data_IF_533263629391
#
_entry.id   IF_533263629391
#
_cell.length_a   1.000
_cell.length_b   1.000
_cell.length_c   1.000
_cell.angle_alpha   90.00
_cell.angle_beta   90.00
_cell.angle_gamma   90.00
#
_symmetry.space_group_name_H-M   'P 1'
#
loop_
_entity.id
_entity.type
_entity.pdbx_description
1 polymer ?
#
# COMPACT_ATOMS: atom_id res chain seq x y z
N UNK A 1 18.45 -3.40 0.60
CA UNK A 1 17.38 -5.01 0.95
C UNK A 1 15.77 -4.43 0.42
N UNK A 2 15.66 -5.06 -0.51
CA UNK A 2 14.38 -4.67 -1.17
C UNK A 2 13.52 -5.28 0.22
N UNK A 3 11.99 -5.10 0.01
CA UNK A 3 11.62 -6.25 1.18
C UNK A 3 10.60 -7.22 0.59
N UNK A 4 9.78 -8.21 0.82
CA UNK A 4 9.33 -9.33 0.13
C UNK A 4 8.49 -8.77 -1.54
N UNK A 5 8.31 -7.39 -1.69
CA UNK A 5 7.38 -6.90 -2.87
C UNK A 5 8.20 -7.44 -4.24
N UNK A 6 7.23 -7.88 -4.92
CA UNK A 6 7.81 -7.55 -6.23
C UNK A 6 8.38 -6.66 -6.95
N UNK A 7 10.23 -6.49 -7.74
CA UNK A 7 10.88 -5.59 -7.85
C UNK A 7 10.49 -5.50 -9.14
N UNK A 8 10.12 -3.96 -10.00
CA UNK A 8 10.40 -3.86 -11.23
C UNK A 8 11.70 -3.62 -11.93
N UNK A 9 12.39 -3.84 -12.53
CA UNK A 9 13.80 -4.05 -13.47
C UNK A 9 13.65 -3.73 -14.95
N UNK A 10 14.86 -3.19 -15.25
CA UNK A 10 15.47 -2.91 -16.61
C UNK A 10 14.92 -1.11 -16.90
N UNK A 11 15.54 -0.87 -15.45
CA UNK A 11 14.93 1.02 -15.71
C UNK A 11 16.71 1.54 -16.19
N UNK A 12 16.79 2.78 -16.61
CA UNK A 12 18.41 3.07 -16.75
C UNK A 12 18.92 4.02 -16.22
N UNK A 13 18.36 3.27 -14.44
CA UNK A 13 18.87 3.90 -12.98
C UNK A 13 19.18 2.85 -12.32
N UNK A 14 20.46 3.42 -11.05
CA UNK A 14 20.64 2.27 -9.99
C UNK A 14 20.75 3.04 -8.65
N UNK A 15 20.80 2.29 -7.72
CA UNK A 15 20.53 2.56 -6.00
C UNK A 15 21.72 4.00 -6.20
N UNK A 16 22.28 4.14 -6.80
CA UNK A 16 23.51 5.22 -6.92
C UNK A 16 22.41 6.56 -7.24
N UNK A 17 22.09 6.33 -7.61
CA UNK A 17 20.73 7.61 -8.36
C UNK A 17 19.86 7.90 -7.69
N UNK A 18 19.79 7.46 -6.51
CA UNK A 18 18.39 7.15 -5.62
C UNK A 18 18.68 8.69 -4.81
N UNK A 19 17.73 9.72 -4.63
CA UNK A 19 17.45 10.48 -3.77
C UNK A 19 17.11 10.11 -2.53
N UNK A 20 17.45 10.73 -1.35
CA UNK A 20 16.75 10.41 -0.18
C UNK A 20 15.94 11.79 0.18
N UNK A 21 14.41 10.95 0.78
CA UNK A 21 13.91 12.25 1.16
C UNK A 21 13.49 12.31 2.34
N UNK A 22 14.05 13.30 3.08
CA UNK A 22 13.77 13.10 4.64
C UNK A 22 13.09 14.23 5.15
N UNK A 23 11.62 13.33 5.97
CA UNK A 23 11.02 14.82 6.48
C UNK A 23 10.52 13.96 7.64
N UNK A 24 10.27 15.90 8.04
CA UNK A 24 9.99 15.86 9.77
C UNK A 24 8.13 15.07 9.74
N UNK A 25 7.78 15.05 11.62
CA UNK A 25 6.59 14.28 11.75
C UNK A 25 5.30 15.21 11.13
N UNK A 26 4.48 15.01 10.70
CA UNK A 26 3.59 16.02 10.34
C UNK A 26 3.89 16.53 8.33
N UNK A 27 4.60 16.20 7.83
CA UNK A 27 5.13 16.53 6.44
C UNK A 27 4.24 15.66 5.46
N UNK A 28 4.05 15.73 4.76
CA UNK A 28 3.66 15.37 3.56
C UNK A 28 4.41 15.22 1.96
N UNK A 29 4.38 13.97 1.91
CA UNK A 29 5.09 13.41 0.85
C UNK A 29 3.91 13.14 -0.18
N UNK A 30 4.48 13.62 -1.65
CA UNK A 30 3.52 13.50 -2.82
C UNK A 30 3.84 13.19 -3.62
N UNK A 31 3.26 12.11 -4.53
CA UNK A 31 4.31 11.58 -5.59
C UNK A 31 2.89 11.07 -6.14
N UNK A 32 3.84 10.67 -8.12
CA UNK A 32 2.76 10.23 -8.92
C UNK A 32 3.65 8.56 -8.70
N UNK A 33 2.21 7.61 -9.01
CA UNK A 33 2.18 6.25 -8.64
C UNK A 33 2.98 5.68 -9.27
N UNK A 34 3.43 6.17 -10.60
CA UNK A 34 4.59 5.37 -11.73
C UNK A 34 6.17 5.78 -11.38
N UNK A 35 6.55 6.96 -10.16
CA UNK A 35 7.56 7.27 -9.68
C UNK A 35 8.17 5.99 -9.31
N UNK A 36 9.49 5.68 -9.42
CA UNK A 36 10.39 4.57 -8.97
C UNK A 36 10.69 4.86 -7.46
N UNK A 37 10.54 4.31 -6.20
CA UNK A 37 10.48 4.35 -4.81
C UNK A 37 10.50 3.12 -3.90
N UNK A 38 11.29 3.64 -3.28
CA UNK A 38 11.43 2.36 -1.94
C UNK A 38 11.93 3.11 -0.72
N UNK A 39 11.96 1.98 0.55
CA UNK A 39 12.57 2.67 1.72
C UNK A 39 13.50 2.07 2.26
N UNK A 40 14.57 2.56 3.09
CA UNK A 40 15.34 1.80 3.58
C UNK A 40 15.32 1.12 4.58
N UNK A 41 15.79 -0.03 5.28
CA UNK A 41 15.85 -0.41 6.20
C UNK A 41 15.62 0.00 7.97
N UNK A 42 14.74 0.44 8.64
CA UNK A 42 14.59 0.88 9.85
C UNK A 42 15.92 0.53 10.37
N UNK A 43 16.96 1.33 10.68
CA UNK A 43 18.35 1.14 12.02
C UNK A 43 18.12 1.44 13.19
N UNK A 44 17.00 2.61 13.44
CA UNK A 44 16.82 2.84 15.10
C UNK A 44 17.45 2.01 16.08
N UNK A 45 17.96 2.47 16.92
CA UNK A 45 18.26 1.42 18.29
C UNK A 45 16.84 1.18 19.25
N UNK A 46 15.82 2.16 18.63
CA UNK A 46 14.35 2.17 19.32
C UNK A 46 13.36 2.62 18.83
N UNK A 47 11.80 2.47 18.99
CA UNK A 47 11.25 3.35 17.90
C UNK A 47 10.43 2.76 17.13
N UNK A 48 9.26 3.44 16.00
CA UNK A 48 8.88 3.22 14.68
C UNK A 48 8.92 4.06 13.91
N UNK A 49 9.49 4.29 12.67
CA UNK A 49 9.02 5.03 11.62
C UNK A 49 7.29 5.06 11.07
N UNK A 50 6.41 5.30 11.43
CA UNK A 50 5.18 5.38 11.03
C UNK A 50 5.00 6.43 9.63
N UNK A 51 3.79 5.98 8.94
CA UNK A 51 3.12 6.69 7.88
C UNK A 51 1.65 6.04 7.80
N UNK A 52 1.24 7.29 7.27
CA UNK A 52 -0.33 6.87 6.71
C UNK A 52 -0.17 7.07 5.20
N UNK A 53 -0.36 6.10 4.66
CA UNK A 53 -0.29 6.46 3.10
C UNK A 53 -1.85 6.48 2.05
N UNK A 54 -1.87 7.73 1.73
CA UNK A 54 -3.71 7.34 0.78
C UNK A 54 -2.87 7.27 -0.33
N UNK A 55 -3.96 6.23 -1.52
CA UNK A 55 -3.83 6.54 -3.06
C UNK A 55 -5.09 7.54 -3.37
N UNK A 56 -4.76 8.25 -4.60
CA UNK A 56 -5.84 8.62 -5.08
C UNK A 56 -5.38 8.73 -6.47
N UNK A 57 -6.87 8.61 -7.42
CA UNK A 57 -6.87 8.69 -8.68
C UNK A 57 -8.62 9.20 -8.66
N UNK A 58 -8.35 9.86 -10.62
CA UNK A 58 -9.72 10.52 -11.01
C UNK A 58 -11.07 9.37 -10.96
N UNK A 59 -11.85 9.50 -10.34
CA UNK A 59 -13.05 8.66 -10.37
C UNK A 59 -13.80 8.75 -11.72
N UNK A 60 -12.87 9.76 -12.68
CA UNK A 60 -13.48 9.18 -13.99
C UNK A 60 -12.89 7.59 -15.02
N UNK A 61 -11.88 7.23 -14.25
CA UNK A 61 -11.42 5.76 -14.36
C UNK A 61 -12.35 4.81 -13.58
N UNK A 62 -12.26 3.38 -14.52
CA UNK A 62 -12.61 2.41 -13.90
C UNK A 62 -10.89 2.27 -12.65
N UNK A 63 -11.04 1.64 -11.25
CA UNK A 63 -10.30 2.05 -10.18
C UNK A 63 -9.87 0.66 -9.88
N UNK A 64 -8.49 0.17 -10.84
CA UNK A 64 -8.26 -1.03 -10.26
C UNK A 64 -7.14 -1.24 -8.90
N UNK A 65 -8.13 -1.16 -7.95
CA UNK A 65 -7.34 -0.64 -6.65
C UNK A 65 -6.62 -2.61 -5.94
N UNK A 66 -7.58 -3.04 -6.38
CA UNK A 66 -7.61 -4.81 -5.98
C UNK A 66 -7.32 -5.51 -7.14
N UNK A 67 -7.02 -6.72 -7.16
CA UNK A 67 -7.06 -7.88 -8.04
C UNK A 67 -8.08 -7.85 -8.86
N UNK A 68 -8.72 -8.24 -10.37
CA UNK A 68 -9.89 -8.56 -10.70
C UNK A 68 -10.35 -9.61 -9.71
N UNK A 69 -11.98 -9.60 -10.00
CA UNK A 69 -12.79 -10.67 -9.77
C UNK A 69 -12.43 -11.93 -10.93
N UNK A 70 -12.78 -13.33 -10.04
CA UNK A 70 -12.95 -14.68 -11.22
C UNK A 70 -13.61 -14.25 -12.49
N UNK A 71 -13.01 -14.10 -13.40
CA UNK A 71 -13.12 -14.37 -15.04
C UNK A 71 -13.45 -12.43 -15.09
N UNK A 72 -13.00 -11.41 -14.50
CA UNK A 72 -12.57 -9.95 -15.10
C UNK A 72 -10.99 -9.36 -15.51
N UNK A 73 -10.60 -8.64 -16.08
CA UNK A 73 -9.40 -8.53 -16.16
C UNK A 73 -9.25 -6.76 -15.84
N UNK A 74 -7.97 -6.81 -15.52
CA UNK A 74 -7.79 -6.12 -14.95
C UNK A 74 -7.99 -4.54 -15.41
N UNK A 75 -8.18 -4.43 -16.77
CA UNK A 75 -8.41 -3.08 -17.64
C UNK A 75 -9.67 -2.88 -17.32
N UNK A 76 -10.69 -3.77 -17.15
CA UNK A 76 -12.07 -3.75 -16.50
C UNK A 76 -12.47 -3.70 -14.97
N UNK A 77 -11.25 -3.64 -13.86
CA UNK A 77 -11.40 -4.09 -12.78
C UNK A 77 -11.69 -2.60 -11.95
N UNK A 78 -12.86 -2.82 -11.33
CA UNK A 78 -13.60 -1.23 -10.66
C UNK A 78 -14.22 -1.19 -9.45
N UNK A 79 -13.01 -1.40 -8.33
CA UNK A 79 -12.98 -1.01 -6.90
C UNK A 79 -13.24 0.15 -6.57
N UNK A 80 -15.23 -0.50 -6.14
CA UNK A 80 -15.29 1.10 -5.82
C UNK A 80 -15.86 1.14 -4.57
N UNK A 81 -14.86 1.25 -3.14
CA UNK A 81 -14.56 1.43 -1.77
C UNK A 81 -13.83 2.59 -1.94
N UNK A 82 -14.67 3.59 -2.04
CA UNK A 82 -13.40 4.98 -2.36
C UNK A 82 -14.39 6.16 -1.24
N UNK A 83 -13.93 6.91 -1.27
CA UNK A 83 -14.03 8.36 -0.76
C UNK A 83 -13.57 9.13 -1.79
N UNK A 84 -15.23 10.04 -1.97
CA UNK A 84 -14.83 11.24 -2.93
C UNK A 84 -14.19 12.47 -2.46
N UNK A 85 -13.25 12.92 -2.65
CA UNK A 85 -12.44 14.06 -1.68
C UNK A 85 -12.23 15.36 -2.37
N UNK A 86 -12.77 15.08 -3.74
CA UNK A 86 -13.00 16.00 -4.45
C UNK A 86 -13.93 15.86 -6.00
N UNK A 87 -14.61 17.01 -6.67
CA UNK A 87 -15.27 16.36 -7.56
C UNK A 87 -17.02 16.15 -7.40
N UNK A 88 -17.25 15.28 -9.03
CA UNK A 88 -18.22 14.81 -8.67
C UNK A 88 -17.67 12.95 -9.51
N UNK A 89 -18.28 11.65 -9.13
CA UNK A 89 -18.27 10.76 -9.43
C UNK A 89 -19.01 10.43 -10.50
N UNK A 90 -18.37 10.58 -12.18
CA UNK A 90 -19.79 10.04 -13.33
C UNK A 90 -20.18 8.92 -12.90
N UNK A 91 -19.79 7.94 -12.24
CA UNK A 91 -20.17 6.24 -11.87
C UNK A 91 -20.74 6.60 -10.86
N UNK A 92 -21.03 7.32 -10.59
CA UNK A 92 -21.70 7.31 -8.97
C UNK A 92 -23.21 6.25 -8.84
N UNK A 93 -23.58 6.30 -9.97
CA UNK A 93 -24.89 5.00 -10.69
C UNK A 93 -24.54 3.83 -9.95
N UNK A 94 -23.15 3.11 -10.28
CA UNK A 94 -23.02 1.63 -9.63
C UNK A 94 -22.51 1.80 -8.43
N UNK A 95 -22.84 2.86 -7.65
CA UNK A 95 -22.98 2.60 -5.90
C UNK A 95 -21.22 2.59 -5.59
N UNK A 96 -20.93 2.59 -3.98
CA UNK A 96 -19.98 2.49 -3.88
C UNK A 96 -19.82 1.77 -2.54
N UNK A 97 -19.04 0.88 -2.52
CA UNK A 97 -19.33 -0.20 -1.56
C UNK A 97 -18.41 0.18 -0.48
N UNK A 98 -18.24 -0.86 0.92
CA UNK A 98 -17.62 -0.18 2.49
C UNK A 98 -16.63 -1.55 2.64
N UNK A 99 -15.66 -2.16 2.01
CA UNK A 99 -15.13 -3.13 2.31
C UNK A 99 -13.72 -3.55 2.82
N UNK A 100 -12.91 -2.07 2.98
CA UNK A 100 -11.75 -2.04 3.26
C UNK A 100 -11.80 -1.87 4.64
N UNK A 101 -10.94 -2.25 5.71
CA UNK A 101 -10.73 -2.20 7.09
C UNK A 101 -9.36 -1.28 7.04
N UNK A 102 -9.09 -0.50 8.38
CA UNK A 102 -8.00 -0.06 8.29
C UNK A 102 -7.42 -0.94 8.94
N UNK A 103 -5.77 -1.22 8.81
CA UNK A 103 -4.62 -2.17 9.38
C UNK A 103 -3.39 -1.82 9.46
N UNK A 104 -2.76 -2.14 10.88
CA UNK A 104 -1.43 -1.48 10.87
C UNK A 104 -1.23 -3.12 11.16
N UNK A 105 0.36 -2.29 10.10
CA UNK A 105 1.62 -3.93 10.07
C UNK A 105 1.97 -4.20 11.59
N UNK A 106 2.21 -5.24 11.62
CA UNK A 106 2.59 -5.89 12.56
C UNK A 106 3.97 -5.13 13.20
N UNK A 107 4.46 -4.94 14.54
CA UNK A 107 5.88 -4.68 14.42
C UNK A 107 7.05 -5.16 14.25
N UNK A 108 7.38 -6.19 13.28
CA UNK A 108 7.57 -7.58 12.71
C UNK A 108 8.94 -7.02 12.61
N UNK A 109 10.26 -7.68 13.07
CA UNK A 109 11.65 -7.40 12.48
C UNK A 109 11.49 -8.39 11.00
N UNK A 110 10.85 -8.66 10.24
CA UNK A 110 10.00 -8.98 8.86
C UNK A 110 9.71 -8.26 7.70
N UNK A 111 10.49 -8.08 7.00
CA UNK A 111 10.03 -7.68 5.68
C UNK A 111 8.95 -8.69 5.34
N UNK A 112 7.67 -8.69 5.33
CA UNK A 112 6.84 -9.66 4.75
C UNK A 112 6.92 -11.06 5.25
N UNK A 113 7.90 -11.23 6.40
CA UNK A 113 8.15 -13.08 6.57
C UNK A 113 6.76 -13.39 7.44
N UNK A 114 5.87 -14.09 6.75
CA UNK A 114 4.66 -14.99 7.28
C UNK A 114 3.10 -14.65 7.24
N UNK A 115 2.57 -13.86 6.46
CA UNK A 115 1.34 -13.85 6.39
C UNK A 115 0.37 -15.40 5.78
N UNK A 116 1.23 -16.22 4.85
CA UNK A 116 0.49 -17.40 4.65
C UNK A 116 0.66 -18.45 5.83
N UNK A 117 1.25 -18.30 7.03
CA UNK A 117 1.85 -19.35 7.48
C UNK A 117 1.23 -19.33 9.15
N UNK A 118 0.53 -19.19 9.64
CA UNK A 118 0.09 -18.45 10.98
C UNK A 118 -1.06 -19.33 11.40
N UNK A 119 -1.08 -20.70 11.74
CA UNK A 119 -2.13 -21.62 11.88
C UNK A 119 -2.13 -20.90 13.51
N UNK A 120 -3.48 -20.55 13.73
CA UNK A 120 -3.57 -19.88 15.34
C UNK A 120 -2.59 -20.69 16.02
N UNK A 121 -1.48 -20.13 16.93
CA UNK A 121 -0.74 -20.66 17.84
C UNK A 121 -2.04 -20.37 18.91
N UNK A 122 -2.49 -21.25 19.56
CA UNK A 122 -3.36 -21.43 21.07
C UNK A 122 -2.61 -20.69 21.57
N UNK A 123 -2.73 -19.70 22.27
CA UNK A 123 -2.24 -19.37 23.85
C UNK A 123 -3.17 -20.03 24.76
N UNK A 124 -2.27 -21.04 25.67
CA UNK A 124 -2.66 -21.87 26.77
C UNK A 124 -2.41 -20.66 27.89
N UNK A 125 -3.27 -20.07 28.20
CA UNK A 125 -2.97 -19.23 29.39
C UNK A 125 -2.93 -20.40 30.53
N UNK A 126 -1.95 -20.56 31.47
CA UNK A 126 -1.77 -21.20 32.34
C UNK A 126 -2.75 -19.92 33.85
N UNK A 127 -3.08 -20.34 34.22
CA UNK A 127 -3.35 -19.93 35.56
C UNK A 127 -2.40 -20.17 36.66
#
# INVERSE_FOLDING_TARGET
RFDCAGETYGFPYTDEDAIPVEVKAGAIVFFNGYLLHRSLPNRAQSGYRRVLVNHYCSAETFLPWRSPKEGEHMAVADYRDIEMVAGVDPYAWKGHEDLAKPSVRPSGDGGCETWRGQRARKLKMKI
#
